data_IF_366648867685
#
_entry.id   IF_366648867685
#
_cell.length_a   1.000
_cell.length_b   1.000
_cell.length_c   1.000
_cell.angle_alpha   90.00
_cell.angle_beta   90.00
_cell.angle_gamma   90.00
#
_symmetry.space_group_name_H-M   'P 1'
#
loop_
_entity.id
_entity.type
_entity.pdbx_description
1 polymer ?
#
# COMPACT_ATOMS: atom_id res chain seq x y z
N UNK A 1 54.89 41.55 6.61
CA UNK A 1 53.63 41.98 7.53
C UNK A 1 52.63 42.03 6.41
N UNK A 2 52.79 42.41 4.85
CA UNK A 2 52.30 42.22 3.48
C UNK A 2 51.66 40.91 2.95
N UNK A 3 52.63 39.81 3.71
CA UNK A 3 52.48 38.72 3.14
C UNK A 3 51.50 37.52 4.00
N UNK A 4 51.33 38.46 5.11
CA UNK A 4 50.51 37.81 6.08
C UNK A 4 49.04 37.83 6.03
N UNK A 5 48.51 38.94 5.52
CA UNK A 5 47.18 39.89 4.97
C UNK A 5 46.84 39.15 3.73
N UNK A 6 47.89 38.84 2.80
CA UNK A 6 47.60 38.14 1.32
C UNK A 6 46.71 36.34 2.04
N UNK A 7 47.68 35.57 2.82
CA UNK A 7 47.02 34.90 3.95
C UNK A 7 45.74 34.17 4.21
N UNK A 8 45.55 35.66 4.95
CA UNK A 8 44.51 35.54 5.69
C UNK A 8 43.13 36.00 4.49
N UNK A 9 43.43 36.78 3.49
CA UNK A 9 42.39 36.93 2.56
C UNK A 9 41.96 35.84 1.64
N UNK A 10 43.36 35.09 1.14
CA UNK A 10 43.31 33.39 0.58
C UNK A 10 42.10 32.74 1.31
N UNK A 11 42.11 32.76 2.74
CA UNK A 11 41.47 31.68 3.49
C UNK A 11 40.30 32.05 3.57
N UNK A 12 40.04 33.44 3.49
CA UNK A 12 38.24 33.80 3.46
C UNK A 12 38.08 33.70 2.02
N UNK A 13 38.47 33.95 0.95
CA UNK A 13 37.96 33.19 -0.44
C UNK A 13 37.84 31.77 -0.40
N UNK A 14 38.76 30.96 0.14
CA UNK A 14 38.36 29.35 0.11
C UNK A 14 37.01 29.08 1.05
N UNK A 15 36.98 29.84 2.12
CA UNK A 15 35.55 29.55 2.74
C UNK A 15 34.25 29.73 2.43
N UNK A 16 34.28 31.18 1.64
CA UNK A 16 33.09 31.47 0.80
C UNK A 16 32.28 30.34 -0.37
N UNK A 17 33.84 29.57 -0.55
CA UNK A 17 33.14 28.40 -1.72
C UNK A 17 32.52 26.93 -1.08
N UNK A 18 31.47 27.39 -0.20
CA UNK A 18 30.84 25.97 0.55
C UNK A 18 29.93 25.71 -0.47
N UNK A 19 30.14 24.74 -1.09
CA UNK A 19 28.93 24.31 -2.48
C UNK A 19 27.67 23.77 -1.28
N UNK A 20 26.82 24.60 -1.65
CA UNK A 20 25.40 24.11 -1.22
C UNK A 20 25.36 23.20 -2.06
N UNK A 21 25.15 22.18 -1.63
CA UNK A 21 24.56 20.34 -2.60
C UNK A 21 23.51 21.06 -2.29
N UNK A 22 22.55 21.43 -3.39
CA UNK A 22 21.04 20.99 -3.18
C UNK A 22 20.88 19.91 -2.67
N UNK A 23 20.66 19.67 -2.08
CA UNK A 23 19.69 18.32 -1.36
C UNK A 23 18.66 18.32 -2.37
N UNK A 24 18.36 17.11 -3.33
CA UNK A 24 17.13 16.86 -3.50
C UNK A 24 16.19 17.17 -2.79
N UNK A 25 14.83 18.00 -3.17
CA UNK A 25 13.70 18.34 -2.37
C UNK A 25 13.27 17.29 -2.31
N UNK A 26 13.01 16.30 -1.19
CA UNK A 26 12.08 15.14 -0.75
C UNK A 26 10.55 15.55 -1.28
N UNK A 27 9.92 14.84 -2.02
CA UNK A 27 8.29 14.88 -2.20
C UNK A 27 7.68 15.16 -0.93
N UNK A 28 7.36 16.08 -0.49
CA UNK A 28 6.41 16.27 0.67
C UNK A 28 5.40 15.25 0.31
N UNK A 29 4.94 14.41 1.61
CA UNK A 29 3.90 13.48 0.96
C UNK A 29 2.62 13.87 1.45
N UNK A 30 2.33 15.15 1.43
CA UNK A 30 1.10 16.16 1.26
C UNK A 30 0.59 16.43 -0.16
N UNK A 31 0.57 15.91 -1.13
CA UNK A 31 0.31 15.70 -2.11
C UNK A 31 -0.31 14.72 -3.07
N UNK A 32 -0.57 13.58 -1.87
CA UNK A 32 -0.67 12.41 -2.53
C UNK A 32 -2.19 12.08 -2.38
N UNK A 33 -2.84 11.10 -3.52
CA UNK A 33 -4.53 10.70 -3.44
C UNK A 33 -4.20 9.31 -2.72
N UNK A 34 -4.55 9.39 -1.63
CA UNK A 34 -4.21 8.14 -0.84
C UNK A 34 -5.41 7.48 -0.57
N UNK A 35 -5.72 6.20 -1.40
CA UNK A 35 -6.79 5.47 -1.22
C UNK A 35 -6.86 4.08 -0.09
N UNK A 36 -5.82 3.59 0.31
CA UNK A 36 -5.47 2.84 1.23
C UNK A 36 -3.91 2.42 1.45
N UNK A 37 -3.76 1.34 2.55
CA UNK A 37 -2.38 0.86 2.81
C UNK A 37 -2.01 -0.10 2.51
N UNK A 38 -0.85 -0.82 2.32
CA UNK A 38 -0.19 -1.98 1.82
C UNK A 38 0.21 -2.67 3.63
N UNK A 39 0.03 -3.53 3.94
CA UNK A 39 0.46 -4.27 4.80
C UNK A 39 1.17 -5.97 4.48
N UNK A 40 1.54 -6.62 5.37
CA UNK A 40 1.77 -7.71 5.63
C UNK A 40 1.83 -8.73 6.35
N UNK A 41 1.37 -10.03 6.49
CA UNK A 41 1.66 -11.06 8.03
C UNK A 41 1.94 -12.40 7.30
N UNK A 42 2.61 -12.99 7.78
CA UNK A 42 3.25 -14.35 8.00
C UNK A 42 2.23 -15.43 8.70
N UNK A 43 1.55 -15.88 7.26
CA UNK A 43 0.53 -16.89 7.36
C UNK A 43 1.41 -18.37 7.37
N UNK A 44 0.89 -19.20 9.29
CA UNK A 44 1.88 -20.37 9.57
C UNK A 44 1.29 -20.95 8.69
N UNK A 45 -0.42 -21.38 7.90
CA UNK A 45 -1.24 -22.34 7.53
C UNK A 45 -0.60 -22.44 6.17
N UNK A 46 -0.06 -21.40 5.13
CA UNK A 46 0.21 -21.63 4.40
C UNK A 46 1.98 -21.91 4.01
N UNK A 47 2.31 -21.52 4.92
CA UNK A 47 3.72 -21.31 5.41
C UNK A 47 4.89 -20.01 4.77
N UNK A 48 4.23 -19.16 4.22
CA UNK A 48 4.45 -18.11 3.42
C UNK A 48 4.04 -16.68 3.91
N UNK A 49 4.70 -15.58 4.04
CA UNK A 49 4.08 -14.41 3.80
C UNK A 49 3.31 -14.16 2.71
N UNK A 50 2.14 -12.96 3.30
CA UNK A 50 0.75 -12.91 2.65
C UNK A 50 0.77 -11.18 2.42
N UNK A 51 0.61 -10.77 1.23
CA UNK A 51 0.38 -8.90 1.11
C UNK A 51 -1.10 -9.13 1.31
N UNK A 52 -1.45 -7.48 2.25
CA UNK A 52 -2.85 -7.07 2.23
C UNK A 52 -2.69 -6.00 1.90
N UNK A 53 -3.85 -5.41 0.93
CA UNK A 53 -4.16 -3.59 0.98
C UNK A 53 -5.51 -3.42 2.00
N UNK A 54 -5.41 -2.32 2.51
CA UNK A 54 -6.75 -2.12 3.68
C UNK A 54 -6.82 -0.78 3.65
N UNK A 55 -7.77 -0.55 2.68
CA UNK A 55 -8.64 1.00 2.99
C UNK A 55 -9.54 0.63 4.29
N UNK A 56 -9.23 2.09 5.08
CA UNK A 56 -10.29 2.42 6.23
C UNK A 56 -11.21 3.83 5.62
N UNK A 57 -12.77 3.61 5.71
CA UNK A 57 -13.54 4.66 5.33
C UNK A 57 -12.75 5.91 6.15
N UNK A 58 -13.08 7.25 5.36
CA UNK A 58 -13.06 8.41 6.43
C UNK A 58 -13.85 8.70 7.80
N UNK A 59 -13.23 9.13 8.67
CA UNK A 59 -13.98 8.99 9.79
C UNK A 59 -14.58 10.49 10.54
N UNK A 60 -15.09 11.50 9.48
CA UNK A 60 -15.17 12.48 9.44
C UNK A 60 -16.47 13.10 9.99
N UNK A 61 -17.52 11.42 9.91
CA UNK A 61 -18.63 11.93 11.09
C UNK A 61 -18.25 10.34 12.28
N UNK A 62 -18.14 11.29 13.53
CA UNK A 62 -18.60 11.12 14.34
C UNK A 62 -17.72 10.06 15.76
N UNK A 63 -16.56 10.62 15.74
CA UNK A 63 -15.89 9.83 17.19
C UNK A 63 -16.48 11.11 18.43
N UNK A 64 -17.54 11.61 18.17
CA UNK A 64 -18.04 12.61 19.59
C UNK A 64 -18.75 11.59 20.30
N UNK A 65 -19.23 10.12 20.05
CA UNK A 65 -19.67 9.37 20.97
C UNK A 65 -19.25 7.95 20.43
N UNK A 66 -18.33 7.85 21.16
CA UNK A 66 -17.73 6.05 21.61
C UNK A 66 -17.10 5.60 20.38
N UNK A 67 -16.42 4.53 20.17
CA UNK A 67 -16.00 3.41 19.75
C UNK A 67 -16.96 2.64 18.48
N UNK A 68 -16.56 3.44 16.98
CA UNK A 68 -16.79 3.17 15.73
C UNK A 68 -16.70 1.54 15.52
N UNK A 69 -17.51 1.33 15.02
CA UNK A 69 -17.39 -0.72 14.49
C UNK A 69 -17.66 -0.36 12.75
N UNK A 70 -16.98 -0.84 12.28
CA UNK A 70 -17.20 -1.21 11.25
C UNK A 70 -17.29 -2.27 10.08
N UNK A 71 -18.27 -2.80 9.11
CA UNK A 71 -18.29 -3.96 8.65
C UNK A 71 -16.72 -3.85 7.79
N UNK A 72 -16.49 -5.55 8.09
CA UNK A 72 -15.08 -5.18 6.78
C UNK A 72 -15.42 -6.62 5.77
N UNK A 73 -14.96 -6.16 4.76
CA UNK A 73 -14.97 -6.68 3.05
C UNK A 73 -13.64 -7.19 2.68
N UNK A 74 -13.90 -8.79 3.00
CA UNK A 74 -11.94 -9.11 2.40
C UNK A 74 -12.98 -9.53 0.47
N UNK A 75 -11.69 -8.94 0.24
CA UNK A 75 -11.83 -8.52 -1.40
C UNK A 75 -10.38 -9.73 -1.83
N UNK A 76 -11.02 -10.35 -2.39
CA UNK A 76 -10.15 -11.93 -3.40
C UNK A 76 -9.95 -11.22 -4.69
N UNK A 77 -8.53 -11.38 -5.33
CA UNK A 77 -7.87 -11.16 -6.22
C UNK A 77 -7.47 -9.40 -5.91
N UNK A 78 -7.42 -9.27 -4.80
CA UNK A 78 -7.64 -7.62 -4.64
C UNK A 78 -6.41 -7.04 -5.41
N UNK A 79 -4.92 -6.59 -6.15
CA UNK A 79 -5.12 -5.58 -7.28
C UNK A 79 -5.84 -5.15 -8.63
N UNK A 80 -6.29 -6.41 -8.77
CA UNK A 80 -7.18 -6.36 -9.70
C UNK A 80 -8.72 -5.99 -9.39
N UNK A 81 -8.95 -5.63 -8.28
CA UNK A 81 -10.62 -4.90 -7.70
C UNK A 81 -10.40 -3.73 -6.83
N UNK A 82 -9.53 -3.72 -6.52
CA UNK A 82 -9.11 -2.59 -5.09
C UNK A 82 -9.83 -1.56 -5.31
N UNK A 83 -9.34 -0.81 -6.26
CA UNK A 83 -9.63 1.10 -6.82
C UNK A 83 -11.05 0.96 -6.79
N UNK A 84 -11.59 0.34 -7.84
CA UNK A 84 -13.03 -0.28 -7.78
C UNK A 84 -14.21 -0.42 -6.80
N UNK A 85 -13.29 -1.28 -5.59
CA UNK A 85 -14.41 -1.46 -4.86
C UNK A 85 -14.46 -0.27 -3.82
N UNK A 86 -13.14 0.27 -3.66
CA UNK A 86 -13.31 1.15 -2.48
C UNK A 86 -13.73 2.35 -3.09
N UNK A 87 -13.31 2.98 -4.27
CA UNK A 87 -14.27 4.02 -4.76
C UNK A 87 -15.72 4.01 -4.71
N UNK A 88 -16.64 2.89 -5.06
CA UNK A 88 -17.80 2.57 -4.84
C UNK A 88 -18.63 2.68 -3.71
N UNK A 89 -17.19 1.96 -2.88
CA UNK A 89 -18.26 2.06 -1.59
C UNK A 89 -18.00 3.62 -0.31
N UNK A 90 -17.11 4.03 -0.79
CA UNK A 90 -16.89 5.45 -0.58
C UNK A 90 -18.07 6.19 -1.06
N UNK A 91 -18.16 5.91 -2.07
CA UNK A 91 -19.48 6.93 -2.96
C UNK A 91 -20.99 6.13 -2.17
N UNK A 92 -21.19 5.24 -1.89
CA UNK A 92 -22.20 4.40 -1.36
C UNK A 92 -22.55 4.61 -0.06
N UNK A 93 -21.57 4.80 0.45
CA UNK A 93 -21.24 4.78 2.58
C UNK A 93 -21.39 6.18 2.47
N UNK A 94 -21.23 7.61 1.59
CA UNK A 94 -21.34 8.66 2.21
C UNK A 94 -22.98 8.96 1.45
N UNK A 95 -23.34 8.23 0.51
CA UNK A 95 -25.34 8.46 0.35
C UNK A 95 -25.75 7.66 1.67
N UNK A 96 -25.20 6.92 2.98
CA UNK A 96 -25.93 6.10 3.38
C UNK A 96 -26.32 4.70 2.87
N UNK A 97 -26.51 4.49 1.70
CA UNK A 97 -26.98 3.02 0.97
C UNK A 97 -26.18 1.75 1.53
N UNK A 98 -24.73 2.05 1.50
CA UNK A 98 -24.25 0.55 2.44
C UNK A 98 -23.62 1.28 3.47
N UNK A 99 -23.48 0.34 4.29
CA UNK A 99 -22.79 1.09 6.08
C UNK A 99 -21.00 1.02 5.56
N UNK A 100 -20.46 2.12 6.02
CA UNK A 100 -19.14 2.80 5.57
C UNK A 100 -18.25 1.20 6.14
N UNK A 101 -17.68 0.94 5.46
CA UNK A 101 -16.67 0.03 5.67
C UNK A 101 -15.32 -0.18 5.22
N UNK A 102 -14.38 -0.87 6.13
CA UNK A 102 -13.06 -1.05 5.93
C UNK A 102 -13.27 -2.42 5.04
N UNK A 103 -12.09 -2.49 4.13
CA UNK A 103 -11.75 -3.32 2.89
C UNK A 103 -10.39 -4.05 2.97
N UNK A 104 -10.29 -4.83 3.13
CA UNK A 104 -9.12 -5.65 3.36
C UNK A 104 -9.10 -6.89 1.57
N UNK A 105 -8.15 -6.03 1.15
CA UNK A 105 -7.98 -6.91 -0.39
C UNK A 105 -6.62 -7.90 -0.23
N UNK A 106 -6.67 -8.97 -0.23
CA UNK A 106 -6.09 -10.32 -0.63
C UNK A 106 -5.37 -10.20 -1.99
N UNK A 107 -4.31 -9.51 -2.45
CA UNK A 107 -3.21 -10.44 -3.39
C UNK A 107 -3.09 -11.83 -3.27
N UNK A 108 -2.75 -12.31 -4.74
CA UNK A 108 -2.26 -13.83 -4.55
C UNK A 108 -1.14 -14.04 -5.13
N UNK A 109 -0.80 -14.94 -4.49
CA UNK A 109 1.09 -15.35 -4.48
C UNK A 109 0.70 -16.89 -5.27
N UNK A 110 -0.11 -17.27 -5.25
CA UNK A 110 -0.37 -18.78 -5.87
C UNK A 110 -1.93 -18.96 -6.29
N UNK A 111 -2.36 -18.16 -6.96
CA UNK A 111 -3.92 -17.82 -7.22
C UNK A 111 -5.03 -19.01 -7.25
N UNK A 112 -3.92 -20.56 -8.51
CA UNK A 112 -4.59 -21.37 -9.00
C UNK A 112 -4.68 -22.20 -7.42
N UNK A 113 -3.44 -22.30 -6.82
CA UNK A 113 -3.42 -23.15 -5.44
C UNK A 113 -4.48 -22.55 -4.57
N UNK A 114 -4.64 -21.20 -4.15
CA UNK A 114 -5.69 -20.71 -3.34
C UNK A 114 -6.90 -20.66 -3.42
N UNK A 115 -7.84 -20.38 -5.01
CA UNK A 115 -8.80 -20.08 -5.20
C UNK A 115 -9.48 -21.26 -6.60
N UNK A 116 -8.63 -22.61 -6.23
CA UNK A 116 -9.24 -24.05 -7.13
C UNK A 116 -9.34 -24.95 -5.47
N UNK A 117 -10.93 -25.22 -5.38
CA UNK A 117 -11.03 -26.12 -3.94
C UNK A 117 -10.87 -27.61 -4.13
N UNK A 118 -10.06 -28.10 -5.57
CA UNK A 118 -9.77 -29.16 -5.73
C UNK A 118 -8.84 -29.27 -6.44
N UNK A 119 -7.63 -30.56 -6.19
CA UNK A 119 -7.23 -30.96 -7.09
C UNK A 119 -7.49 -31.30 -8.85
N UNK A 120 -6.98 -30.98 -9.64
CA UNK A 120 -7.59 -31.34 -11.07
C UNK A 120 -6.66 -31.99 -11.83
N UNK A 121 -7.05 -33.14 -12.54
CA UNK A 121 -5.65 -33.63 -13.42
C UNK A 121 -5.78 -33.00 -14.88
N UNK A 122 -6.66 -32.57 -15.17
CA UNK A 122 -7.38 -32.00 -16.27
C UNK A 122 -7.59 -30.38 -16.36
N UNK A 123 -7.03 -29.16 -17.12
CA UNK A 123 -7.80 -28.10 -17.16
C UNK A 123 -7.80 -27.67 -18.11
N UNK A 124 -8.58 -27.11 -18.65
CA UNK A 124 -8.40 -26.14 -20.10
C UNK A 124 -7.74 -24.88 -20.17
N UNK A 125 -6.68 -25.31 -21.16
CA UNK A 125 -6.02 -24.03 -21.18
C UNK A 125 -4.53 -24.67 -20.91
N UNK A 126 -3.22 -23.60 -20.35
CA UNK A 126 -2.16 -24.18 -19.85
C UNK A 126 -2.46 -24.87 -18.65
N UNK A 127 -1.22 -26.26 -19.06
CA UNK A 127 -1.21 -27.18 -17.87
C UNK A 127 -0.77 -26.98 -16.81
N UNK A 128 0.14 -26.10 -16.88
CA UNK A 128 0.40 -25.48 -15.37
C UNK A 128 -0.18 -24.90 -14.44
N UNK A 129 -1.30 -24.94 -14.86
CA UNK A 129 -3.00 -24.88 -13.67
C UNK A 129 -3.12 -25.85 -13.06
N UNK A 130 -2.82 -27.16 -13.47
CA UNK A 130 -3.15 -28.27 -13.10
C UNK A 130 -2.29 -28.53 -11.67
N UNK A 131 -0.51 -28.00 -12.03
CA UNK A 131 0.79 -28.02 -11.17
C UNK A 131 0.01 -27.83 -9.87
N UNK A 132 -0.17 -26.79 -9.91
CA UNK A 132 -0.99 -25.78 -9.03
C UNK A 132 -1.91 -25.45 -8.24
N UNK A 133 -2.87 -26.28 -9.04
CA UNK A 133 -4.36 -26.34 -8.29
C UNK A 133 -4.49 -26.90 -6.84
N UNK A 134 -5.69 -26.60 -6.25
CA UNK A 134 -5.65 -26.76 -4.80
C UNK A 134 -6.07 -27.88 -4.52
N UNK A 135 -6.77 -28.08 -3.25
CA UNK A 135 -7.70 -29.25 -2.72
C UNK A 135 -7.17 -30.05 -1.91
N UNK A 136 -6.58 -28.88 -0.70
CA UNK A 136 -5.92 -29.77 0.41
C UNK A 136 -6.18 -30.47 1.26
#
# INVERSE_FOLDING_TARGET
MKNFFLLIAAAFLLAACQNRDASPSEVSDSDQIVIGKMDSLRSEILDETRNIWVHVPDNTTGAIFGETSYPVLYLLDGPGHFHAVTGLLNNLGQNGIVPKMVVVAIPNTDRTRDLTPTHVDEMFGDSSFVVTSGGG
#
